data_IF_721431381229
#
_entry.id   IF_721431381229
#
_cell.length_a   1.000
_cell.length_b   1.000
_cell.length_c   1.000
_cell.angle_alpha   90.00
_cell.angle_beta   90.00
_cell.angle_gamma   90.00
#
_symmetry.space_group_name_H-M   'P 1'
#
loop_
_entity.id
_entity.type
_entity.pdbx_description
1 polymer ?
#
# COMPACT_ATOMS: atom_id res chain seq x y z
N UNK A 1 12.87 -0.03 -5.10
CA UNK A 1 14.70 -0.51 -4.08
C UNK A 1 14.91 0.60 -3.52
N UNK A 2 15.08 1.62 -3.44
CA UNK A 2 15.77 2.68 -2.29
C UNK A 2 15.23 2.31 -0.60
N UNK A 3 13.74 1.97 -0.78
CA UNK A 3 13.52 2.43 0.73
C UNK A 3 13.62 1.26 1.34
N UNK A 4 13.46 -0.49 0.75
CA UNK A 4 13.88 -1.64 0.84
C UNK A 4 15.77 -1.68 1.26
N UNK A 5 16.48 -0.85 0.65
CA UNK A 5 17.57 -1.05 0.72
C UNK A 5 17.98 -0.22 2.29
N UNK A 6 17.27 0.58 2.68
CA UNK A 6 17.31 2.17 3.34
C UNK A 6 16.89 2.02 4.62
N UNK A 7 15.65 1.18 4.71
CA UNK A 7 14.89 1.28 6.10
C UNK A 7 14.16 -0.08 6.26
N UNK A 8 14.72 -1.31 5.21
CA UNK A 8 14.13 -2.58 5.87
C UNK A 8 14.98 -3.69 5.99
N UNK A 9 15.26 -3.73 6.96
CA UNK A 9 16.01 -4.81 7.48
C UNK A 9 14.90 -6.38 8.57
N UNK A 10 15.86 -6.84 8.87
CA UNK A 10 14.67 -7.85 9.61
C UNK A 10 14.38 -7.38 10.85
N UNK A 11 14.32 -6.71 11.56
CA UNK A 11 13.09 -6.39 12.27
C UNK A 11 12.01 -5.29 11.83
N UNK A 12 12.35 -4.22 10.72
CA UNK A 12 11.03 -4.19 9.87
C UNK A 12 10.12 -5.24 9.04
N UNK A 13 11.16 -6.29 8.86
CA UNK A 13 10.40 -7.06 7.82
C UNK A 13 9.75 -7.73 8.81
N UNK A 14 9.84 -8.09 10.10
CA UNK A 14 8.98 -8.91 10.78
C UNK A 14 7.73 -8.09 11.33
N UNK A 15 8.21 -6.34 11.66
CA UNK A 15 6.61 -5.66 11.97
C UNK A 15 6.10 -5.83 11.07
N UNK A 16 6.28 -5.54 9.92
CA UNK A 16 5.39 -5.50 8.43
C UNK A 16 4.90 -6.86 8.70
N UNK A 17 5.24 -8.01 8.94
CA UNK A 17 4.19 -9.17 8.75
C UNK A 17 3.39 -9.45 9.85
N UNK A 18 3.62 -8.73 11.46
CA UNK A 18 2.82 -8.53 12.13
C UNK A 18 1.68 -7.53 12.33
N UNK A 19 1.82 -6.59 12.13
CA UNK A 19 0.88 -5.32 11.98
C UNK A 19 -0.37 -5.65 10.27
N UNK A 20 0.51 -6.17 8.93
CA UNK A 20 -0.39 -5.97 7.60
C UNK A 20 -0.95 -7.11 7.69
N UNK A 21 -2.66 -6.71 8.13
CA UNK A 21 -3.60 -8.20 7.61
C UNK A 21 -3.52 -8.83 6.29
N UNK A 22 -2.63 -8.70 5.36
CA UNK A 22 -2.65 -9.36 4.20
C UNK A 22 -1.21 -9.62 4.35
N UNK A 23 -1.18 -10.77 3.89
CA UNK A 23 0.64 -11.65 3.71
C UNK A 23 1.04 -11.10 2.20
N UNK A 24 2.34 -10.69 2.34
CA UNK A 24 3.69 -10.12 1.20
C UNK A 24 3.97 -8.37 1.78
N UNK A 25 4.11 -8.33 1.00
CA UNK A 25 4.67 -6.58 1.09
C UNK A 25 3.95 -5.91 -0.19
N UNK A 26 3.14 -4.73 0.53
CA UNK A 26 3.33 -3.39 -0.64
C UNK A 26 4.09 -3.20 -1.39
N UNK A 27 3.75 -3.09 -2.54
CA UNK A 27 4.54 -2.32 -3.61
C UNK A 27 3.97 -1.08 -4.14
N UNK A 28 5.16 -0.43 -4.86
CA UNK A 28 4.71 0.79 -5.37
C UNK A 28 3.27 0.62 -6.51
N UNK A 29 3.10 -0.52 -7.16
CA UNK A 29 2.60 -0.87 -8.42
C UNK A 29 1.04 -1.32 -7.76
N UNK A 30 1.03 -1.68 -5.97
CA UNK A 30 -0.50 -1.54 -5.87
C UNK A 30 -0.87 -0.43 -5.25
N UNK A 31 -0.31 0.56 -4.87
CA UNK A 31 -0.63 2.27 -5.02
C UNK A 31 -1.25 2.67 -6.54
N UNK A 32 -0.39 2.31 -7.31
CA UNK A 32 -0.85 3.00 -8.85
C UNK A 32 -1.49 2.15 -9.38
N UNK A 33 -2.00 0.91 -9.00
CA UNK A 33 -3.46 -0.01 -9.04
C UNK A 33 -4.53 1.13 -8.95
N UNK A 34 -4.25 1.43 -7.20
CA UNK A 34 -5.54 2.20 -6.85
C UNK A 34 -5.85 3.76 -7.71
N UNK A 35 -5.01 4.30 -8.06
CA UNK A 35 -4.56 5.27 -8.62
C UNK A 35 -5.27 5.01 -10.21
N UNK A 36 -4.86 4.03 -10.10
CA UNK A 36 -5.57 3.84 -12.09
C UNK A 36 -7.21 3.65 -11.54
N UNK A 37 -7.80 3.06 -10.81
CA UNK A 37 -9.00 2.96 -10.09
C UNK A 37 -9.20 4.58 -10.41
N UNK A 38 -9.02 5.52 -9.32
CA UNK A 38 -9.38 6.30 -9.22
C UNK A 38 -9.71 7.27 -10.35
N UNK A 39 -8.89 7.10 -11.30
CA UNK A 39 -8.81 7.86 -12.75
C UNK A 39 -9.83 7.05 -13.88
N UNK A 40 -10.07 6.37 -13.15
CA UNK A 40 -11.57 5.71 -14.30
C UNK A 40 -12.77 5.89 -14.11
N UNK A 41 -13.59 5.62 -14.61
CA UNK A 41 -15.38 5.81 -14.86
C UNK A 41 -16.06 5.40 -13.54
N UNK A 42 -15.13 3.93 -13.17
CA UNK A 42 -15.95 2.99 -12.21
C UNK A 42 -15.72 4.03 -10.96
N UNK A 43 -14.89 5.03 -10.68
CA UNK A 43 -14.64 5.59 -9.25
C UNK A 43 -15.07 7.26 -9.31
N UNK A 44 -16.55 7.32 -10.62
CA UNK A 44 -17.24 8.96 -10.61
C UNK A 44 -17.65 9.28 -9.41
N UNK A 45 -18.16 8.65 -8.31
CA UNK A 45 -19.02 9.09 -7.13
C UNK A 45 -17.94 9.17 -6.20
N UNK A 46 -16.58 8.68 -6.19
CA UNK A 46 -15.26 8.94 -5.25
C UNK A 46 -14.67 9.84 -5.08
N UNK A 47 -14.64 11.02 -4.32
CA UNK A 47 -14.52 12.57 -4.08
C UNK A 47 -14.51 12.60 -3.19
N UNK A 48 -13.19 13.60 -2.34
CA UNK A 48 -12.79 14.01 -1.55
C UNK A 48 -13.18 13.19 -0.03
N UNK A 49 -12.29 12.16 -0.23
CA UNK A 49 -11.99 10.92 0.44
C UNK A 49 -10.67 10.22 0.68
N UNK A 50 -10.07 9.92 1.70
CA UNK A 50 -8.77 9.13 1.70
C UNK A 50 -8.85 8.04 1.45
N UNK A 51 -7.68 7.25 0.31
CA UNK A 51 -8.34 5.43 -0.16
C UNK A 51 -6.90 5.22 0.28
N UNK A 52 -6.43 4.55 1.50
CA UNK A 52 -5.62 3.73 2.56
C UNK A 52 -5.60 2.49 1.45
N UNK A 53 -3.72 2.58 1.28
CA UNK A 53 -3.44 1.57 0.48
C UNK A 53 -1.97 0.81 1.35
N UNK A 54 -2.22 0.18 2.50
CA UNK A 54 -1.14 -0.27 3.52
C UNK A 54 -1.05 -1.67 3.84
N UNK A 55 -1.94 -2.43 2.98
CA UNK A 55 -2.25 -3.67 2.88
C UNK A 55 -2.91 -4.02 4.90
N UNK A 56 -3.69 -3.28 5.40
CA UNK A 56 -4.10 -3.23 6.44
C UNK A 56 -3.39 -2.83 7.66
N UNK A 57 -2.87 -1.93 7.66
CA UNK A 57 -1.89 -1.60 8.41
C UNK A 57 -2.88 -0.73 9.60
N UNK A 58 -3.48 0.11 9.13
CA UNK A 58 -4.08 1.61 10.35
C UNK A 58 -5.31 0.85 10.68
#
# INVERSE_FOLDING_TARGET
ERQKRLWVDEEAEKMIDQVQCLPGRLMPEDVARMVLFLASDDSAMCTAQDFIVDAGWV
#
